data_IF_664203248738
#
_entry.id   IF_664203248738
#
_cell.length_a   1.000
_cell.length_b   1.000
_cell.length_c   1.000
_cell.angle_alpha   90.00
_cell.angle_beta   90.00
_cell.angle_gamma   90.00
#
_symmetry.space_group_name_H-M   'P 1'
#
loop_
_entity.id
_entity.type
_entity.pdbx_description
1 polymer ?
#
# COMPACT_ATOMS: atom_id res chain seq x y z
N UNK A 1 -28.72 17.05 7.57
CA UNK A 1 -28.15 16.19 8.13
C UNK A 1 -27.05 16.27 8.78
N UNK A 2 -27.01 15.82 9.66
CA UNK A 2 -26.18 15.85 11.20
C UNK A 2 -24.76 15.17 10.68
N UNK A 3 -23.88 15.85 11.76
CA UNK A 3 -22.27 15.73 10.97
C UNK A 3 -21.89 14.47 11.62
N UNK A 4 -22.34 13.84 12.36
CA UNK A 4 -22.25 12.38 12.57
C UNK A 4 -22.55 11.25 11.77
N UNK A 5 -24.29 11.62 11.59
CA UNK A 5 -24.93 10.78 10.38
C UNK A 5 -23.69 11.12 8.99
N UNK A 6 -23.19 12.17 8.56
CA UNK A 6 -22.44 12.55 7.29
C UNK A 6 -21.06 11.65 7.50
N UNK A 7 -20.12 11.91 8.54
CA UNK A 7 -19.12 10.81 9.02
C UNK A 7 -19.70 9.49 8.60
N UNK A 8 -20.55 8.54 9.09
CA UNK A 8 -21.07 7.15 9.05
C UNK A 8 -20.76 6.73 7.41
N UNK A 9 -21.50 7.95 6.57
CA UNK A 9 -21.85 7.52 5.04
C UNK A 9 -20.14 7.63 4.33
N UNK A 10 -19.43 8.89 4.83
CA UNK A 10 -18.02 9.45 4.28
C UNK A 10 -16.83 8.11 4.81
N UNK A 11 -16.86 7.69 5.90
CA UNK A 11 -16.16 7.04 6.06
C UNK A 11 -16.01 5.70 5.66
N UNK A 12 -17.53 5.20 5.44
CA UNK A 12 -17.82 4.07 5.47
C UNK A 12 -17.61 3.69 3.23
N UNK A 13 -17.45 4.85 3.00
CA UNK A 13 -17.57 5.31 1.52
C UNK A 13 -15.91 5.26 0.89
N UNK A 14 -15.09 5.86 2.14
CA UNK A 14 -13.61 5.56 1.79
C UNK A 14 -12.43 4.86 2.46
N UNK A 15 -13.48 3.62 2.83
CA UNK A 15 -12.75 2.33 3.01
C UNK A 15 -11.82 1.66 2.01
N UNK A 16 -12.34 1.56 0.41
CA UNK A 16 -11.74 1.03 -0.67
C UNK A 16 -10.26 1.92 -1.25
N UNK A 17 -10.24 3.10 -0.33
CA UNK A 17 -9.02 3.91 -0.31
C UNK A 17 -8.03 3.28 0.12
N UNK A 18 -7.21 2.51 -0.39
CA UNK A 18 -5.93 1.49 0.29
C UNK A 18 -4.98 2.54 0.92
N UNK A 19 -4.92 3.28 1.73
CA UNK A 19 -3.62 4.10 2.27
C UNK A 19 -3.18 3.10 3.49
N UNK A 20 -3.72 1.96 4.47
CA UNK A 20 -3.31 1.86 5.55
C UNK A 20 -3.32 0.23 5.25
N UNK A 21 -1.91 -0.21 5.67
CA UNK A 21 -1.65 -1.31 6.11
C UNK A 21 -2.37 -2.08 7.33
N UNK A 22 -3.86 -2.11 7.66
CA UNK A 22 -4.25 -2.47 8.82
C UNK A 22 -3.67 -3.12 9.69
N UNK A 23 -3.47 -3.23 10.64
CA UNK A 23 -2.67 -4.09 11.53
C UNK A 23 -3.13 -5.61 11.97
N UNK A 24 -4.23 -5.91 11.15
CA UNK A 24 -5.01 -7.02 11.39
C UNK A 24 -5.15 -7.77 12.94
N UNK A 25 -5.31 -6.98 13.86
CA UNK A 25 -5.83 -7.33 14.76
C UNK A 25 -7.27 -6.55 15.17
N UNK A 26 -8.45 -7.66 15.05
CA UNK A 26 -9.90 -7.28 15.22
C UNK A 26 -9.95 -7.78 17.22
N UNK A 27 -9.97 -6.91 17.99
CA UNK A 27 -10.89 -6.60 19.15
C UNK A 27 -11.99 -6.22 19.18
N UNK A 28 -13.02 -6.95 19.33
CA UNK A 28 -14.26 -6.81 19.08
C UNK A 28 -14.50 -5.79 20.80
N UNK A 29 -15.72 -5.60 21.18
CA UNK A 29 -16.11 -4.91 22.44
C UNK A 29 -16.18 -5.98 23.10
N UNK A 30 -15.53 -5.82 24.24
CA UNK A 30 -15.67 -6.42 25.49
C UNK A 30 -16.27 -6.39 26.63
N UNK A 31 -17.78 -6.19 27.21
CA UNK A 31 -18.29 -5.56 28.21
C UNK A 31 -17.54 -5.67 29.85
N UNK A 32 -16.70 -5.02 30.37
CA UNK A 32 -16.01 -4.66 31.32
C UNK A 32 -14.88 -4.71 31.31
N UNK A 33 -13.57 -4.42 30.12
CA UNK A 33 -12.55 -4.14 29.91
C UNK A 33 -12.07 -2.93 29.27
N UNK A 34 -11.39 -2.10 29.81
CA UNK A 34 -11.17 -0.54 29.56
C UNK A 34 -10.07 -1.17 28.22
N UNK A 35 -9.93 -1.10 27.11
CA UNK A 35 -9.43 -0.47 25.91
C UNK A 35 -9.86 -0.12 24.77
N UNK A 36 -9.02 0.55 24.04
CA UNK A 36 -9.52 1.09 22.67
C UNK A 36 -10.04 0.16 21.87
N UNK A 37 -11.32 0.74 21.71
CA UNK A 37 -12.54 -0.08 20.69
C UNK A 37 -12.51 0.71 19.38
N UNK A 38 -10.82 1.87 19.06
CA UNK A 38 -11.25 2.53 17.86
C UNK A 38 -11.63 1.63 16.64
N UNK A 39 -11.45 0.25 16.58
CA UNK A 39 -12.04 -0.21 15.92
C UNK A 39 -12.94 -0.66 15.27
N UNK A 40 -14.26 0.06 16.43
CA UNK A 40 -15.52 0.42 16.00
C UNK A 40 -15.87 2.04 15.61
N UNK A 41 -14.98 2.91 15.43
CA UNK A 41 -14.92 4.25 15.18
C UNK A 41 -14.99 4.11 13.83
N UNK A 42 -16.09 3.70 12.68
CA UNK A 42 -16.04 3.98 11.65
C UNK A 42 -15.18 5.18 11.04
N UNK A 43 -13.62 4.80 10.21
CA UNK A 43 -12.88 5.85 9.43
C UNK A 43 -11.53 5.95 10.11
N UNK A 44 -11.55 5.41 10.94
CA UNK A 44 -9.97 5.42 11.78
C UNK A 44 -9.01 4.08 11.10
N UNK A 45 -8.21 4.66 10.11
CA UNK A 45 -6.67 3.52 9.73
C UNK A 45 -5.49 4.24 10.33
N UNK A 46 -4.88 3.30 10.23
CA UNK A 46 -2.96 3.52 10.93
C UNK A 46 -2.27 3.30 9.45
N UNK A 47 -1.00 4.25 9.67
CA UNK A 47 -0.15 4.62 8.78
C UNK A 47 1.37 4.48 9.94
N UNK A 48 2.65 3.92 8.72
CA UNK A 48 3.50 4.06 9.80
C UNK A 48 4.39 5.53 9.43
N UNK A 49 4.80 5.85 10.19
CA UNK A 49 5.70 7.35 10.42
C UNK A 49 7.22 6.56 9.98
N UNK A 50 8.43 7.31 9.35
CA UNK A 50 9.78 7.26 9.28
C UNK A 50 10.45 6.29 10.16
N UNK A 51 10.27 6.67 11.54
CA UNK A 51 10.65 6.35 12.33
C UNK A 51 10.02 4.76 13.09
N UNK A 52 8.64 4.77 12.07
CA UNK A 52 8.23 3.10 11.99
C UNK A 52 7.28 3.08 13.70
N UNK A 53 6.85 4.63 13.79
CA UNK A 53 5.49 4.22 14.81
C UNK A 53 4.43 4.32 14.31
N UNK A 54 3.19 3.48 14.51
CA UNK A 54 2.14 3.49 13.53
C UNK A 54 0.84 4.64 14.50
N UNK A 55 1.14 5.28 12.94
CA UNK A 55 -0.08 6.69 13.59
C UNK A 55 -1.57 6.34 13.46
N UNK A 56 -2.43 6.96 13.89
CA UNK A 56 -3.99 6.81 13.92
C UNK A 56 -4.42 7.36 12.74
N UNK A 57 -5.10 7.33 11.51
CA UNK A 57 -5.73 9.02 10.94
C UNK A 57 -7.33 8.84 11.18
N UNK A 58 -7.73 9.66 11.03
CA UNK A 58 -8.97 10.15 10.35
C UNK A 58 -9.14 9.64 8.94
N UNK A 59 -9.31 8.33 8.42
CA UNK A 59 -9.53 8.47 6.94
C UNK A 59 -11.29 8.38 6.90
N UNK A 60 -11.29 9.60 5.73
CA UNK A 60 -12.96 10.01 5.28
C UNK A 60 -12.66 11.02 4.01
N UNK A 61 -14.08 10.73 3.44
CA UNK A 61 -14.29 11.69 2.26
C UNK A 61 -14.63 13.02 2.51
N UNK A 62 -14.68 14.47 2.02
CA UNK A 62 -14.82 15.13 1.89
C UNK A 62 -16.32 15.14 1.66
N UNK A 63 -16.93 14.03 0.63
CA UNK A 63 -17.99 13.86 -0.34
C UNK A 63 -17.56 12.65 -1.15
N UNK A 64 -18.72 12.14 -0.75
CA UNK A 64 -19.21 10.88 -1.77
C UNK A 64 -19.96 11.70 -2.64
N UNK A 65 -20.54 12.75 -3.32
CA UNK A 65 -21.06 13.05 -4.31
C UNK A 65 -20.41 13.19 -5.62
N UNK A 66 -20.39 12.49 -5.96
CA UNK A 66 -19.34 12.43 -7.43
C UNK A 66 -20.39 12.37 -8.95
N UNK A 67 -18.98 13.66 -9.73
CA UNK A 67 -19.86 13.74 -11.24
C UNK A 67 -19.45 12.80 -12.11
N UNK A 68 -18.22 11.90 -12.04
CA UNK A 68 -17.69 10.99 -12.71
C UNK A 68 -18.28 9.86 -12.42
N UNK A 69 -18.07 8.35 -13.48
CA UNK A 69 -18.87 7.56 -13.43
C UNK A 69 -18.37 6.00 -13.65
N UNK A 70 -17.03 6.03 -13.04
CA UNK A 70 -15.63 5.13 -13.04
C UNK A 70 -16.65 3.71 -12.84
N UNK A 71 -16.47 2.83 -13.28
CA UNK A 71 -17.22 1.68 -13.44
C UNK A 71 -17.28 0.94 -11.99
N UNK A 72 -15.93 1.28 -11.45
CA UNK A 72 -15.00 0.06 -10.30
C UNK A 72 -15.64 1.13 -9.45
N UNK A 73 -16.79 1.91 -8.97
CA UNK A 73 -16.37 3.03 -8.05
C UNK A 73 -17.87 2.77 -7.29
N UNK A 74 -17.70 2.49 -5.89
CA UNK A 74 -19.11 2.79 -5.43
C UNK A 74 -20.00 3.88 -4.95
N UNK A 75 -18.84 5.17 -5.37
CA UNK A 75 -19.55 6.48 -4.83
C UNK A 75 -19.65 7.04 -6.78
N UNK A 76 -19.74 6.39 -7.87
CA UNK A 76 -20.12 6.51 -9.06
C UNK A 76 -21.19 7.44 -9.32
N UNK A 77 -21.34 8.28 -9.95
CA UNK A 77 -22.90 9.13 -10.40
C UNK A 77 -24.12 8.10 -10.90
N UNK A 78 -24.09 7.23 -11.13
CA UNK A 78 -25.12 6.11 -11.56
C UNK A 78 -25.76 5.90 -10.73
N UNK A 79 -24.78 5.28 -9.36
CA UNK A 79 -25.18 4.38 -8.70
C UNK A 79 -25.94 4.89 -7.13
N UNK A 80 -27.00 4.15 -7.10
CA UNK A 80 -27.75 4.71 -6.07
C UNK A 80 -27.29 4.73 -4.62
N UNK A 81 -26.97 5.77 -4.34
CA UNK A 81 -25.78 5.24 -2.68
C UNK A 81 -26.54 6.74 -1.91
N UNK A 82 -26.25 6.35 -0.35
CA UNK A 82 -26.63 7.10 0.54
C UNK A 82 -25.06 8.62 0.32
N UNK A 83 -25.54 9.95 0.07
CA UNK A 83 -24.84 10.55 -0.47
C UNK A 83 -24.86 11.92 0.99
N UNK A 84 -23.34 12.29 0.94
CA UNK A 84 -23.27 13.41 2.27
C UNK A 84 -22.18 13.80 1.43
N UNK A 85 -21.87 15.57 2.14
CA UNK A 85 -20.65 16.37 1.83
C UNK A 85 -20.35 16.85 2.92
N UNK A 86 -19.22 16.82 3.74
CA UNK A 86 -18.63 17.95 4.79
C UNK A 86 -18.98 19.16 4.06
N UNK A 87 -19.16 20.18 4.69
CA UNK A 87 -18.32 21.80 4.75
C UNK A 87 -16.65 21.74 5.44
N UNK A 88 -16.06 22.99 4.58
CA UNK A 88 -14.68 23.25 5.00
C UNK A 88 -14.65 23.01 7.09
N UNK A 89 -15.71 23.69 7.23
CA UNK A 89 -15.84 23.67 8.21
C UNK A 89 -16.33 22.82 9.38
N UNK A 90 -17.12 21.98 8.95
CA UNK A 90 -17.52 20.47 9.44
C UNK A 90 -16.39 19.68 9.70
N UNK A 91 -15.60 19.40 8.50
CA UNK A 91 -14.38 18.85 8.56
C UNK A 91 -13.20 18.88 9.28
N UNK A 92 -13.28 20.30 9.51
CA UNK A 92 -11.78 20.51 10.16
C UNK A 92 -12.39 20.48 11.78
N UNK A 93 -13.37 20.92 12.67
CA UNK A 93 -13.96 20.93 13.63
C UNK A 93 -13.81 19.30 13.77
N UNK A 94 -14.38 18.50 13.15
CA UNK A 94 -14.39 16.88 13.65
C UNK A 94 -13.55 16.19 14.08
N UNK A 95 -12.21 16.78 12.90
CA UNK A 95 -11.16 16.33 13.02
C UNK A 95 -10.19 16.88 14.24
N UNK A 96 -10.18 17.99 14.35
CA UNK A 96 -9.92 18.86 15.47
C UNK A 96 -10.46 18.03 17.13
N UNK A 97 -11.56 18.15 16.93
CA UNK A 97 -12.39 17.79 17.90
C UNK A 97 -12.06 15.94 18.41
N UNK A 98 -11.85 14.95 16.93
CA UNK A 98 -10.99 13.67 17.72
C UNK A 98 -9.62 13.91 18.09
N UNK A 99 -8.57 14.72 16.92
CA UNK A 99 -7.27 15.53 17.99
C UNK A 99 -7.15 15.11 19.02
N UNK A 100 -8.12 16.35 19.60
CA UNK A 100 -8.17 16.93 21.14
C UNK A 100 -7.96 15.94 22.27
N UNK A 101 -9.26 14.52 21.19
CA UNK A 101 -9.74 13.32 22.68
C UNK A 101 -8.66 12.21 22.00
N UNK A 102 -7.69 12.35 21.67
CA UNK A 102 -6.63 11.29 21.48
C UNK A 102 -6.64 10.16 20.32
N UNK A 103 -8.04 10.31 19.45
CA UNK A 103 -8.65 9.12 18.37
C UNK A 103 -7.75 8.99 17.59
N UNK A 104 -7.22 10.15 17.51
CA UNK A 104 -6.24 10.27 15.99
C UNK A 104 -5.22 11.16 16.17
N UNK A 105 -4.05 10.88 15.39
CA UNK A 105 -3.06 11.42 15.11
C UNK A 105 -2.97 12.60 14.31
N UNK A 106 -3.10 12.01 13.25
CA UNK A 106 -3.87 12.77 11.59
C UNK A 106 -5.12 12.72 10.76
N UNK A 107 -5.32 12.86 9.83
CA UNK A 107 -5.71 13.00 8.59
C UNK A 107 -5.59 12.36 7.47
N UNK A 108 -6.55 11.59 6.78
CA UNK A 108 -6.26 11.16 5.26
C UNK A 108 -7.67 11.89 4.80
N UNK A 109 -7.36 12.82 4.07
CA UNK A 109 -8.42 13.14 3.01
C UNK A 109 -8.34 12.94 1.98
N UNK A 110 -9.13 12.30 1.41
CA UNK A 110 -10.14 12.23 -0.32
C UNK A 110 -11.37 12.50 -0.47
N UNK A 111 -11.60 12.91 -1.95
CA UNK A 111 -13.08 12.99 -2.25
C UNK A 111 -13.78 12.46 -3.38
N UNK A 112 -15.11 11.92 -3.55
CA UNK A 112 -15.20 12.42 -4.89
C UNK A 112 -15.29 13.37 -5.09
N UNK A 113 -15.11 13.49 -7.14
CA UNK A 113 -15.52 15.40 -7.49
C UNK A 113 -16.47 15.81 -7.42
N UNK A 114 -16.72 16.64 -6.95
CA UNK A 114 -18.21 17.80 -6.61
C UNK A 114 -17.91 18.26 -7.82
N UNK A 115 -18.94 18.95 -8.45
CA UNK A 115 -19.09 19.72 -9.99
C UNK A 115 -18.13 19.73 -10.45
N UNK A 116 -16.47 19.73 -10.68
CA UNK A 116 -15.11 19.80 -11.30
C UNK A 116 -14.35 19.67 -10.67
N UNK A 117 -12.71 18.93 -10.54
CA UNK A 117 -11.69 18.75 -10.43
C UNK A 117 -11.20 20.31 -8.96
N UNK A 118 -11.61 20.58 -9.72
CA UNK A 118 -11.14 22.52 -9.18
C UNK A 118 -11.68 23.31 -7.98
N UNK A 119 -13.06 23.19 -8.22
CA UNK A 119 -13.99 23.43 -7.15
C UNK A 119 -13.80 22.32 -5.53
N UNK A 120 -14.05 20.83 -6.36
CA UNK A 120 -12.84 19.69 -5.18
C UNK A 120 -11.94 20.23 -4.75
N UNK A 121 -11.06 20.43 -5.01
CA UNK A 121 -9.77 21.18 -4.84
C UNK A 121 -9.50 21.82 -4.17
N UNK A 122 -10.20 23.17 -4.43
CA UNK A 122 -10.39 24.23 -3.16
C UNK A 122 -10.97 23.50 -1.85
N UNK A 123 -11.84 23.24 -2.30
CA UNK A 123 -13.11 22.73 -0.92
C UNK A 123 -11.91 21.89 0.06
N UNK A 124 -11.31 21.10 -0.55
CA UNK A 124 -10.31 20.31 0.35
C UNK A 124 -9.52 21.17 1.30
N UNK A 125 -8.83 21.80 0.25
CA UNK A 125 -7.82 23.02 0.45
C UNK A 125 -7.89 23.82 1.90
N UNK A 126 -9.16 24.30 1.22
CA UNK A 126 -9.98 25.25 2.75
C UNK A 126 -9.87 24.41 3.71
N UNK A 127 -10.20 23.13 4.34
CA UNK A 127 -10.59 22.61 5.25
C UNK A 127 -9.37 22.12 5.77
N UNK A 128 -7.95 21.91 5.33
CA UNK A 128 -6.85 21.94 5.55
C UNK A 128 -6.04 23.40 6.04
N UNK A 129 -6.34 24.20 5.40
CA UNK A 129 -6.32 25.39 5.68
C UNK A 129 -6.97 25.94 7.02
N UNK A 130 -8.28 25.95 7.37
CA UNK A 130 -8.82 25.64 8.55
C UNK A 130 -8.30 25.39 9.57
N UNK A 131 -7.56 24.00 9.54
CA UNK A 131 -6.22 23.13 10.51
C UNK A 131 -5.52 23.55 11.02
N UNK A 132 -5.17 24.07 9.70
CA UNK A 132 -3.54 24.56 9.56
C UNK A 132 -3.71 25.75 10.61
N UNK A 133 -3.81 27.04 9.72
CA UNK A 133 -4.13 28.26 10.12
C UNK A 133 -4.77 28.97 11.34
N UNK A 134 -5.78 28.29 11.64
CA UNK A 134 -7.27 28.36 12.66
C UNK A 134 -6.83 27.81 13.69
N UNK A 135 -6.73 26.53 13.71
CA UNK A 135 -6.84 25.68 14.99
C UNK A 135 -5.11 24.94 14.95
N UNK A 136 -4.25 25.65 14.34
CA UNK A 136 -2.70 25.49 14.17
C UNK A 136 -2.24 24.07 14.53
N UNK A 137 -2.97 22.96 13.98
CA UNK A 137 -3.34 21.58 14.32
C UNK A 137 -1.82 20.85 13.23
N UNK A 138 -0.96 20.50 13.88
CA UNK A 138 0.65 20.28 13.78
C UNK A 138 0.67 18.26 13.50
N UNK A 139 -1.02 17.78 13.65
CA UNK A 139 -0.92 16.37 12.94
C UNK A 139 -0.62 16.27 11.87
N UNK A 140 -0.05 14.91 11.17
CA UNK A 140 -0.08 14.73 10.03
C UNK A 140 -1.55 14.51 8.88
N UNK A 141 -1.04 15.34 7.76
CA UNK A 141 -2.22 14.99 6.95
C UNK A 141 -1.84 14.54 5.63
N UNK A 142 -2.41 13.47 4.92
CA UNK A 142 -2.27 12.68 4.24
C UNK A 142 -3.36 13.43 3.01
N UNK A 143 -3.24 14.17 2.03
CA UNK A 143 -4.03 14.35 1.14
C UNK A 143 -4.27 13.99 -0.49
N UNK A 144 -5.19 13.60 -1.12
CA UNK A 144 -5.58 12.98 -2.21
C UNK A 144 -5.65 14.02 -3.09
N UNK A 145 -4.50 14.49 -4.33
CA UNK A 145 -4.73 15.25 -5.17
C UNK A 145 -6.11 14.62 -5.71
N UNK A 146 -6.99 15.83 -6.70
CA UNK A 146 -8.00 15.48 -7.66
C UNK A 146 -7.31 15.42 -9.32
N UNK A 147 -7.58 14.14 -9.75
CA UNK A 147 -7.25 14.41 -10.92
C UNK A 147 -7.53 15.41 -11.97
N UNK A 148 -7.04 16.16 -13.13
CA UNK A 148 -6.92 16.71 -13.50
C UNK A 148 -7.59 18.68 -12.94
N UNK A 149 -7.28 18.64 -11.48
CA UNK A 149 -7.38 20.06 -10.86
C UNK A 149 -6.06 20.79 -11.20
N UNK A 150 -6.22 21.92 -11.40
CA UNK A 150 -5.05 23.33 -11.56
C UNK A 150 -3.64 23.01 -11.16
N UNK A 151 -2.72 23.47 -11.54
CA UNK A 151 -1.08 22.80 -10.94
C UNK A 151 -0.94 23.89 -9.82
N UNK A 152 -1.46 24.95 -9.82
CA UNK A 152 -1.73 26.03 -8.36
C UNK A 152 -2.51 25.64 -7.39
N UNK A 153 -3.58 24.72 -7.42
CA UNK A 153 -4.21 23.66 -6.75
C UNK A 153 -3.24 22.73 -5.94
N UNK A 154 -2.42 22.12 -6.56
CA UNK A 154 -1.67 21.40 -6.45
C UNK A 154 -0.41 21.15 -5.72
N UNK A 155 -0.32 22.80 -5.78
CA UNK A 155 0.89 23.42 -5.08
C UNK A 155 0.38 23.81 -3.95
N UNK A 156 -0.40 24.55 -3.64
CA UNK A 156 -1.07 24.99 -2.65
C UNK A 156 -1.56 23.98 -1.39
N UNK A 157 -2.25 22.76 -2.02
CA UNK A 157 -2.08 21.61 -1.19
C UNK A 157 -0.82 20.63 -0.65
N UNK A 158 0.03 21.07 -1.49
CA UNK A 158 1.64 20.39 -1.12
C UNK A 158 1.98 21.36 -0.17
N UNK A 159 1.83 22.61 0.22
CA UNK A 159 2.55 23.25 1.15
C UNK A 159 1.75 23.22 2.35
N UNK A 160 0.39 22.54 2.26
CA UNK A 160 -0.24 22.44 3.88
C UNK A 160 -0.71 20.83 4.12
N UNK A 161 -0.24 19.85 3.40
CA UNK A 161 0.03 18.60 3.65
C UNK A 161 1.53 18.23 3.65
N UNK A 162 1.22 17.03 4.54
CA UNK A 162 2.34 16.00 4.59
C UNK A 162 2.93 15.18 3.97
N UNK A 163 1.48 14.80 3.11
CA UNK A 163 1.93 13.52 1.86
C UNK A 163 0.78 13.66 0.76
N UNK A 164 1.18 14.08 -0.67
CA UNK A 164 0.22 13.28 -1.22
C UNK A 164 -0.01 12.61 -1.97
N UNK A 165 -0.83 12.38 -2.12
CA UNK A 165 -1.51 11.24 -3.05
C UNK A 165 -1.57 11.08 -4.51
N UNK A 166 -1.70 11.33 -6.08
CA UNK A 166 -2.55 11.10 -7.03
C UNK A 166 -2.61 8.99 -7.40
N UNK A 167 -4.18 8.64 -7.24
CA UNK A 167 -4.10 7.44 -8.14
C UNK A 167 -4.14 7.60 -9.17
N UNK A 168 -3.10 6.14 -9.70
CA UNK A 168 -3.22 6.03 -11.13
C UNK A 168 -4.47 4.87 -11.46
N UNK A 169 -5.21 4.19 -10.54
CA UNK A 169 -6.14 3.77 -10.40
C UNK A 169 -6.09 2.22 -11.38
N UNK A 170 -5.43 2.09 -12.71
CA UNK A 170 -5.70 1.05 -13.54
C UNK A 170 -4.14 0.51 -14.12
N UNK A 171 -3.67 -0.46 -14.12
CA UNK A 171 -1.97 -0.43 -14.93
C UNK A 171 -2.80 0.51 -16.04
N UNK A 172 -3.00 0.10 -16.90
CA UNK A 172 -3.33 0.27 -18.21
C UNK A 172 -4.37 1.44 -18.41
N UNK A 173 -4.01 2.29 -19.72
CA UNK A 173 -4.65 3.36 -20.36
C UNK A 173 -5.92 2.60 -21.33
N UNK A 174 -5.94 1.51 -21.78
CA UNK A 174 -6.70 0.75 -21.75
C UNK A 174 -7.67 0.31 -21.28
N UNK A 175 -7.57 -0.31 -19.81
CA UNK A 175 -8.40 -0.23 -18.86
C UNK A 175 -9.06 1.27 -18.35
N UNK A 176 -8.36 2.53 -18.27
CA UNK A 176 -8.60 3.84 -17.54
C UNK A 176 -9.80 4.24 -18.49
N UNK A 177 -9.45 4.00 -19.95
CA UNK A 177 -10.34 4.49 -20.82
C UNK A 177 -11.27 3.92 -20.88
N UNK A 178 -12.01 2.16 -20.63
CA UNK A 178 -12.65 1.44 -20.51
C UNK A 178 -13.70 1.77 -18.89
N UNK A 179 -12.93 2.15 -18.27
CA UNK A 179 -13.62 1.93 -16.86
C UNK A 179 -13.69 3.30 -16.22
N UNK A 180 -13.13 4.09 -16.45
CA UNK A 180 -13.20 5.63 -16.03
C UNK A 180 -12.89 6.45 -17.04
N UNK A 181 -14.12 6.31 -18.17
CA UNK A 181 -13.55 7.02 -19.39
C UNK A 181 -13.94 9.16 -18.70
N UNK A 182 -13.94 9.61 -17.65
CA UNK A 182 -13.61 10.48 -17.48
C UNK A 182 -11.85 10.95 -16.95
N UNK A 183 -11.44 10.26 -16.73
CA UNK A 183 -10.17 10.63 -16.60
C UNK A 183 -9.05 9.83 -17.77
N UNK A 184 -8.23 10.56 -17.43
CA UNK A 184 -6.73 10.50 -18.82
C UNK A 184 -5.32 10.14 -17.92
N UNK A 185 -4.67 9.19 -18.66
CA UNK A 185 -3.36 9.36 -18.39
C UNK A 185 -2.69 10.73 -18.10
N UNK A 186 -2.63 11.55 -19.03
CA UNK A 186 -2.22 13.05 -18.62
C UNK A 186 -2.77 13.47 -17.24
N UNK A 187 -4.19 13.40 -16.89
CA UNK A 187 -4.82 14.07 -15.72
C UNK A 187 -4.45 13.96 -14.43
N UNK A 188 -4.01 11.93 -14.32
CA UNK A 188 -3.49 11.48 -13.41
C UNK A 188 -1.70 11.93 -13.26
N UNK A 189 -0.70 11.75 -14.56
CA UNK A 189 0.09 11.64 -14.50
C UNK A 189 1.05 12.90 -14.26
N UNK A 190 0.46 13.97 -15.09
CA UNK A 190 0.55 15.67 -14.72
C UNK A 190 0.44 16.36 -13.15
N UNK A 191 -0.17 15.81 -11.87
CA UNK A 191 -0.09 16.64 -11.23
C UNK A 191 1.26 15.28 -10.21
N UNK A 192 1.12 14.42 -10.27
CA UNK A 192 2.27 13.35 -10.15
C UNK A 192 3.98 14.03 -10.54
N UNK A 193 3.80 14.31 -11.43
CA UNK A 193 4.88 14.64 -12.13
C UNK A 193 5.50 16.36 -11.52
N UNK A 194 4.22 16.84 -11.27
CA UNK A 194 4.95 18.51 -10.85
C UNK A 194 4.81 18.25 -9.42
N UNK A 195 4.25 17.74 -8.52
CA UNK A 195 4.44 16.53 -6.83
C UNK A 195 6.14 16.40 -7.28
N UNK A 196 6.85 15.87 -7.63
CA UNK A 196 8.00 15.12 -8.05
C UNK A 196 9.19 16.88 -8.27
N UNK A 197 8.91 17.39 -9.06
CA UNK A 197 9.60 18.45 -9.61
C UNK A 197 9.64 19.57 -8.32
N UNK A 198 8.87 20.56 -7.92
CA UNK A 198 8.11 20.72 -7.05
C UNK A 198 8.75 20.19 -5.18
N UNK A 199 8.74 18.86 -5.67
CA UNK A 199 9.37 18.36 -3.99
C UNK A 199 10.94 18.45 -4.12
N UNK A 200 11.82 18.33 -5.41
CA UNK A 200 13.36 18.29 -6.17
C UNK A 200 13.59 19.75 -5.16
N UNK A 201 12.99 20.55 -6.19
CA UNK A 201 13.16 22.31 -5.78
C UNK A 201 13.38 22.65 -4.26
N UNK A 202 11.88 22.36 -3.38
CA UNK A 202 12.18 22.59 -1.98
C UNK A 202 12.93 21.91 -1.29
N UNK A 203 13.37 20.90 -1.65
CA UNK A 203 14.79 20.24 -0.71
C UNK A 203 15.70 21.08 -0.93
N UNK A 204 16.43 21.70 -2.58
CA UNK A 204 17.34 22.71 -2.60
C UNK A 204 16.86 23.97 -1.86
N UNK A 205 15.73 24.46 -1.76
CA UNK A 205 15.03 25.62 -1.35
C UNK A 205 15.62 25.48 0.35
N UNK A 206 15.75 24.66 1.13
CA UNK A 206 15.41 24.26 2.14
C UNK A 206 16.69 23.99 2.81
N UNK A 207 17.77 24.27 1.60
CA UNK A 207 19.52 23.95 2.31
C UNK A 207 19.55 25.60 2.07
N UNK A 208 19.21 26.28 0.85
CA UNK A 208 19.69 27.97 0.88
C UNK A 208 18.88 28.48 1.70
N UNK A 209 17.36 28.12 2.11
CA UNK A 209 16.96 29.28 3.08
C UNK A 209 16.06 28.87 4.12
N UNK A 210 16.63 29.47 5.46
CA UNK A 210 15.90 29.42 6.93
C UNK A 210 14.53 28.78 6.95
N UNK A 211 14.07 29.61 6.44
CA UNK A 211 12.45 29.84 6.41
C UNK A 211 11.46 29.37 5.26
N UNK A 212 12.01 28.05 4.46
CA UNK A 212 10.96 27.61 3.13
C UNK A 212 9.94 26.67 3.56
N UNK A 213 9.05 26.80 3.63
CA UNK A 213 8.02 26.42 3.81
C UNK A 213 8.31 24.71 3.20
N UNK A 214 8.13 23.87 3.89
CA UNK A 214 7.96 22.56 3.34
C UNK A 214 6.74 21.95 2.73
N UNK A 215 6.96 21.74 1.38
CA UNK A 215 6.23 21.01 0.54
C UNK A 215 6.10 19.00 0.57
N UNK A 216 5.17 18.88 1.06
CA UNK A 216 4.55 17.34 1.15
C UNK A 216 5.72 16.78 1.54
N UNK A 217 6.82 17.11 2.71
CA UNK A 217 7.81 16.27 3.58
C UNK A 217 7.57 14.78 3.34
N UNK A 218 6.47 13.99 3.15
CA UNK A 218 6.39 12.79 3.50
C UNK A 218 6.69 12.54 2.08
N UNK A 219 6.54 12.81 1.10
CA UNK A 219 6.63 12.89 -0.60
C UNK A 219 5.19 12.22 -1.06
N UNK A 220 5.65 11.59 -2.27
CA UNK A 220 4.23 11.30 -2.85
C UNK A 220 4.06 9.71 -2.81
N UNK A 221 2.57 9.10 -3.11
CA UNK A 221 2.11 7.87 -3.42
C UNK A 221 1.22 7.87 -4.30
N UNK A 222 0.72 6.68 -4.52
CA UNK A 222 -0.41 6.61 -6.09
C UNK A 222 -0.99 5.24 -5.28
N UNK A 223 -2.12 4.72 -5.49
CA UNK A 223 -3.04 3.47 -5.57
C UNK A 223 -3.30 2.91 -7.02
N UNK A 224 -3.38 1.65 -7.14
CA UNK A 224 -3.46 0.82 -8.09
C UNK A 224 -4.10 -0.43 -7.81
N UNK A 225 -5.70 -0.70 -8.69
CA UNK A 225 -6.30 -1.75 -8.52
C UNK A 225 -6.02 -3.15 -9.21
N UNK A 226 -6.33 -4.14 -8.57
CA UNK A 226 -5.69 -5.43 -9.30
C UNK A 226 -6.94 -6.23 -8.98
N UNK A 227 -6.78 -6.72 -10.41
CA UNK A 227 -8.00 -7.72 -10.68
C UNK A 227 -8.97 -7.24 -11.20
N UNK A 228 -9.64 -5.86 -11.92
CA UNK A 228 -10.37 -5.41 -12.60
C UNK A 228 -10.23 -5.50 -13.69
N UNK A 229 -8.92 -5.56 -14.82
CA UNK A 229 -8.67 -5.32 -15.44
C UNK A 229 -7.72 -6.71 -15.44
N UNK A 230 -7.50 -7.32 -17.09
CA UNK A 230 -6.97 -8.79 -17.69
C UNK A 230 -5.21 -8.44 -17.33
N UNK A 231 -4.88 -7.11 -17.02
CA UNK A 231 -3.52 -7.10 -17.04
C UNK A 231 -3.06 -8.13 -16.38
N UNK A 232 -1.13 -8.06 -16.70
CA UNK A 232 -0.86 -9.04 -16.13
C UNK A 232 0.46 -8.63 -14.50
N UNK A 233 0.94 -9.25 -13.79
CA UNK A 233 1.69 -8.81 -12.83
C UNK A 233 2.81 -8.44 -13.27
N UNK A 234 3.37 -8.90 -14.51
CA UNK A 234 4.56 -8.33 -15.20
C UNK A 234 3.93 -6.45 -15.80
N UNK A 235 3.20 -6.84 -16.02
CA UNK A 235 2.65 -5.21 -16.61
C UNK A 235 2.94 -4.04 -15.61
N UNK A 236 2.22 -4.77 -14.28
CA UNK A 236 2.04 -3.82 -12.98
C UNK A 236 3.38 -3.93 -12.27
N UNK A 237 4.28 -4.58 -12.36
CA UNK A 237 5.64 -4.38 -11.65
C UNK A 237 6.51 -3.46 -12.92
N UNK A 238 6.54 -3.93 -14.03
CA UNK A 238 6.87 -2.67 -14.82
C UNK A 238 6.76 -0.82 -14.95
N UNK A 239 4.97 -0.90 -14.69
CA UNK A 239 4.35 0.62 -14.03
C UNK A 239 5.01 0.74 -13.06
N UNK A 240 4.92 -0.19 -11.84
CA UNK A 240 5.54 -0.07 -10.66
C UNK A 240 6.68 0.71 -10.60
N UNK A 241 7.57 -0.09 -10.96
CA UNK A 241 9.42 0.32 -11.46
C UNK A 241 9.65 1.77 -12.13
N UNK A 242 9.00 2.08 -13.02
CA UNK A 242 8.65 3.32 -14.00
C UNK A 242 8.01 4.54 -13.17
N UNK A 243 7.09 3.92 -12.46
CA UNK A 243 6.30 5.35 -11.17
C UNK A 243 7.73 5.57 -10.12
N UNK A 244 8.55 4.62 -9.73
CA UNK A 244 9.03 4.74 -8.79
C UNK A 244 10.41 6.06 -9.40
N UNK A 245 11.08 5.04 -10.41
CA UNK A 245 11.92 5.42 -11.17
C UNK A 245 12.23 6.80 -11.85
N UNK A 246 11.05 7.35 -12.07
CA UNK A 246 10.25 8.62 -12.78
C UNK A 246 9.64 9.53 -12.17
N UNK A 247 8.80 9.21 -10.99
CA UNK A 247 8.38 10.41 -10.14
C UNK A 247 8.72 10.23 -8.80
N UNK A 248 9.61 9.71 -8.28
CA UNK A 248 10.38 9.49 -7.33
C UNK A 248 9.42 9.02 -5.93
N UNK A 249 7.88 8.43 -6.30
CA UNK A 249 6.99 7.58 -5.38
C UNK A 249 8.21 7.23 -4.31
N UNK A 250 7.01 7.16 -2.84
CA UNK A 250 7.78 6.56 -1.93
C UNK A 250 6.88 5.36 -1.72
N UNK A 251 5.36 5.09 -2.06
CA UNK A 251 4.96 3.83 -2.70
C UNK A 251 3.92 3.86 -3.31
N UNK A 252 3.83 2.54 -4.19
CA UNK A 252 2.11 2.39 -4.85
C UNK A 252 1.96 1.39 -3.71
N UNK A 253 0.16 1.32 -3.37
CA UNK A 253 -0.49 0.69 -3.52
C UNK A 253 -1.34 -0.39 -4.40
N UNK A 254 -1.45 -0.93 -3.57
CA UNK A 254 -1.80 -2.65 -4.26
C UNK A 254 -3.19 -2.59 -3.89
N UNK A 255 -4.69 -2.46 -4.58
CA UNK A 255 -5.75 -2.86 -3.87
C UNK A 255 -6.24 -3.82 -4.44
N UNK A 256 -6.87 -5.23 -3.84
CA UNK A 256 -7.53 -6.11 -4.99
C UNK A 256 -8.68 -5.78 -4.87
N UNK A 257 -9.44 -6.19 -6.52
CA UNK A 257 -10.43 -5.53 -6.69
C UNK A 257 -11.66 -5.75 -5.84
N UNK A 258 -12.48 -5.57 -5.31
CA UNK A 258 -13.60 -5.97 -4.40
C UNK A 258 -15.12 -5.62 -5.54
N UNK A 259 -15.43 -6.52 -5.61
CA UNK A 259 -16.62 -6.18 -6.66
C UNK A 259 -17.95 -5.85 -5.84
N UNK A 260 -17.98 -4.59 -6.11
CA UNK A 260 -19.49 -3.77 -5.14
C UNK A 260 -20.41 -3.41 -6.03
N UNK A 261 -19.60 -3.37 -7.29
CA UNK A 261 -21.20 -2.92 -8.57
C UNK A 261 -20.75 -3.79 -9.53
N UNK A 262 -22.82 -4.23 -9.79
CA UNK A 262 -22.76 -5.14 -11.33
C UNK A 262 -21.78 -4.45 -12.22
N UNK A 263 -21.41 -4.31 -13.51
CA UNK A 263 -21.05 -4.14 -14.55
C UNK A 263 -20.66 -5.20 -15.55
N UNK A 264 -21.31 -5.23 -17.20
CA UNK A 264 -20.60 -6.22 -18.15
C UNK A 264 -19.25 -5.63 -18.11
N UNK A 265 -18.44 -4.97 -17.50
CA UNK A 265 -16.73 -4.32 -17.83
C UNK A 265 -16.18 -4.91 -16.93
N UNK A 266 -16.70 -5.67 -15.63
CA UNK A 266 -16.12 -5.81 -14.69
C UNK A 266 -16.35 -7.09 -14.10
N UNK A 267 -15.43 -7.85 -13.03
CA UNK A 267 -15.81 -9.18 -12.38
C UNK A 267 -16.92 -9.40 -12.17
N UNK A 268 -17.84 -10.19 -12.16
CA UNK A 268 -19.39 -10.28 -11.56
C UNK A 268 -18.44 -10.08 -9.68
N UNK A 269 -20.02 -10.19 -9.25
CA UNK A 269 -20.03 -9.62 -8.01
C UNK A 269 -19.89 -11.13 -6.78
N UNK A 270 -19.48 -12.07 -7.87
CA UNK A 270 -19.49 -13.33 -7.05
C UNK A 270 -17.65 -13.89 -7.11
N UNK A 271 -17.42 -13.33 -7.62
CA UNK A 271 -15.55 -13.07 -7.63
C UNK A 271 -14.82 -12.53 -6.94
N UNK A 272 -14.31 -13.73 -6.12
CA UNK A 272 -13.49 -13.81 -5.40
C UNK A 272 -12.63 -12.58 -5.27
N UNK A 273 -12.44 -11.46 -4.38
CA UNK A 273 -10.98 -10.79 -4.42
C UNK A 273 -10.34 -11.20 -4.20
N UNK A 274 -9.13 -11.03 -5.24
CA UNK A 274 -7.76 -11.65 -5.21
C UNK A 274 -6.67 -11.08 -4.68
N UNK A 275 -7.25 -11.40 -3.21
CA UNK A 275 -6.03 -10.96 -2.46
C UNK A 275 -4.99 -11.05 -2.06
N UNK A 276 -4.76 -12.55 -2.23
CA UNK A 276 -3.22 -13.37 -2.43
C UNK A 276 -2.18 -13.07 -3.49
N UNK A 277 -3.14 -12.22 -4.65
CA UNK A 277 -1.85 -11.83 -5.87
C UNK A 277 -1.51 -10.25 -5.47
N UNK A 278 -2.76 -9.83 -4.29
CA UNK A 278 -2.62 -8.65 -4.26
C UNK A 278 -1.27 -8.64 -2.87
N UNK A 279 -1.19 -9.48 -2.15
CA UNK A 279 -0.10 -10.11 -1.20
C UNK A 279 0.80 -10.32 -1.96
N UNK A 280 1.29 -10.59 -3.38
CA UNK A 280 2.63 -10.90 -3.72
C UNK A 280 2.64 -10.10 -4.84
N UNK A 281 2.20 -9.19 -5.02
CA UNK A 281 2.78 -8.06 -5.54
C UNK A 281 3.11 -7.36 -4.61
N UNK A 282 2.59 -6.85 -3.67
CA UNK A 282 3.54 -6.22 -2.17
C UNK A 282 4.78 -6.86 -1.73
N UNK A 283 5.02 -8.06 -1.76
CA UNK A 283 5.96 -8.98 -1.21
C UNK A 283 6.87 -8.65 -2.59
N UNK A 284 6.88 -8.29 -4.47
CA UNK A 284 7.09 -8.02 -5.44
C UNK A 284 7.98 -6.73 -5.48
N UNK A 285 7.29 -5.41 -4.42
CA UNK A 285 7.42 -3.64 -4.43
C UNK A 285 8.24 -4.13 -3.48
N UNK A 286 8.58 -5.02 -2.38
CA UNK A 286 9.80 -5.27 -1.67
C UNK A 286 10.62 -5.51 -1.84
N UNK A 287 10.90 -6.13 -3.02
CA UNK A 287 11.63 -6.73 -3.58
C UNK A 287 12.32 -5.88 -4.75
N UNK A 288 11.82 -5.05 -5.06
CA UNK A 288 11.98 -3.53 -6.45
C UNK A 288 12.82 -2.59 -5.10
N UNK A 289 12.01 -2.31 -4.43
CA UNK A 289 12.58 -1.21 -3.57
C UNK A 289 14.08 -1.47 -2.78
N UNK A 290 14.17 -2.41 -2.37
CA UNK A 290 15.15 -3.20 -1.00
C UNK A 290 15.82 -4.04 -1.58
N UNK A 291 16.06 -4.43 -2.45
CA UNK A 291 16.81 -5.61 -2.19
C UNK A 291 17.43 -5.43 -3.96
N UNK A 292 17.41 -4.66 -4.56
CA UNK A 292 17.84 -4.67 -5.99
C UNK A 292 17.01 -5.34 -7.06
N UNK A 293 16.01 -5.72 -7.32
CA UNK A 293 15.27 -6.70 -8.28
C UNK A 293 14.62 -5.69 -8.95
N UNK A 294 14.78 -5.91 -10.03
CA UNK A 294 14.30 -5.61 -11.26
C UNK A 294 12.99 -6.43 -11.62
N UNK A 295 11.82 -6.05 -12.48
CA UNK A 295 10.63 -6.56 -12.94
C UNK A 295 10.57 -7.65 -13.35
N UNK A 296 11.70 -7.04 -14.61
CA UNK A 296 12.19 -8.23 -15.68
C UNK A 296 12.77 -9.40 -15.17
N UNK A 297 13.73 -9.43 -13.93
CA UNK A 297 13.99 -10.55 -13.15
C UNK A 297 13.07 -11.19 -12.37
N UNK A 298 11.68 -10.60 -12.18
CA UNK A 298 11.15 -11.21 -11.42
C UNK A 298 9.91 -12.10 -11.98
N UNK A 299 9.67 -11.14 -13.48
CA UNK A 299 8.91 -11.77 -14.50
C UNK A 299 9.16 -11.67 -15.53
N UNK A 300 8.44 -12.28 -16.68
CA UNK A 300 9.00 -12.61 -18.19
C UNK A 300 7.46 -12.81 -19.04
N UNK A 301 7.63 -12.39 -20.26
CA UNK A 301 6.53 -12.66 -21.41
C UNK A 301 5.87 -14.34 -21.19
N UNK A 302 6.64 -15.34 -21.02
CA UNK A 302 6.13 -16.59 -20.89
C UNK A 302 5.67 -16.67 -19.19
N UNK A 303 6.37 -16.02 -18.32
CA UNK A 303 5.72 -16.27 -16.88
C UNK A 303 5.07 -14.75 -16.52
N UNK A 304 4.25 -14.15 -17.31
CA UNK A 304 3.72 -13.28 -16.86
C UNK A 304 3.24 -12.68 -15.62
N UNK A 305 3.03 -13.65 -14.99
CA UNK A 305 1.87 -13.49 -13.87
C UNK A 305 2.81 -14.84 -12.56
N UNK A 306 2.86 -14.22 -10.75
CA UNK A 306 2.92 -15.04 -9.95
C UNK A 306 2.15 -16.54 -9.41
N UNK A 307 2.66 -17.44 -9.26
CA UNK A 307 2.29 -18.31 -8.75
C UNK A 307 1.84 -17.97 -7.25
N UNK A 308 0.17 -17.84 -7.02
CA UNK A 308 -0.29 -17.67 -5.72
C UNK A 308 0.44 -18.61 -4.93
N UNK A 309 1.15 -19.40 -5.06
CA UNK A 309 1.19 -20.70 -3.84
C UNK A 309 2.69 -20.48 -3.36
N UNK A 310 3.80 -19.83 -4.13
CA UNK A 310 5.00 -19.28 -3.82
C UNK A 310 5.29 -17.57 -3.05
N UNK A 311 5.81 -17.43 -3.00
CA UNK A 311 6.46 -15.57 -2.57
C UNK A 311 7.60 -15.56 -3.73
N UNK A 312 7.39 -14.29 -4.35
CA UNK A 312 7.90 -13.97 -5.49
C UNK A 312 9.87 -14.16 -5.35
N UNK A 313 10.19 -14.58 -4.49
CA UNK A 313 11.62 -14.08 -4.45
C UNK A 313 11.99 -16.02 -4.20
N UNK A 314 11.41 -17.12 -3.54
CA UNK A 314 11.29 -18.24 -4.39
C UNK A 314 11.32 -18.61 -5.66
N UNK A 315 9.91 -18.06 -6.16
CA UNK A 315 9.54 -18.49 -7.62
C UNK A 315 11.11 -17.39 -8.31
N UNK A 316 12.32 -16.68 -8.22
CA UNK A 316 12.71 -16.17 -8.57
C UNK A 316 14.07 -17.24 -8.63
N UNK A 317 14.30 -17.76 -7.52
CA UNK A 317 15.25 -18.29 -6.74
C UNK A 317 15.12 -20.24 -7.32
N UNK A 318 13.94 -20.52 -7.71
CA UNK A 318 13.78 -21.43 -8.57
C UNK A 318 14.04 -21.76 -9.91
N UNK A 319 13.77 -20.59 -10.49
CA UNK A 319 13.73 -20.19 -12.37
C UNK A 319 15.66 -19.92 -12.30
N UNK A 320 16.45 -20.02 -11.57
CA UNK A 320 17.28 -19.25 -11.06
C UNK A 320 18.38 -20.55 -10.10
N UNK A 321 18.24 -21.50 -10.83
CA UNK A 321 19.17 -23.02 -9.51
C UNK A 321 20.91 -22.84 -10.10
N UNK A 322 21.03 -21.92 -10.74
CA UNK A 322 22.71 -21.75 -11.19
C UNK A 322 23.22 -20.80 -10.48
N UNK A 323 22.55 -20.13 -9.57
CA UNK A 323 22.62 -18.81 -8.86
C UNK A 323 23.40 -19.43 -7.34
N UNK A 324 22.51 -20.76 -7.01
CA UNK A 324 22.86 -21.50 -5.97
C UNK A 324 23.63 -22.86 -5.53
N UNK A 325 23.69 -22.93 -4.25
CA UNK A 325 23.86 -22.29 -3.39
C UNK A 325 24.66 -20.80 -3.33
N UNK A 326 24.68 -20.59 -2.36
CA UNK A 326 25.37 -19.08 -1.98
C UNK A 326 25.91 -19.60 -0.83
N UNK A 327 27.31 -19.26 -0.71
CA UNK A 327 28.03 -19.34 0.38
C UNK A 327 28.15 -18.28 1.44
N UNK A 328 27.53 -18.25 2.25
CA UNK A 328 27.13 -17.18 3.99
C UNK A 328 28.08 -16.19 3.77
N UNK A 329 29.45 -17.15 3.81
CA UNK A 329 30.83 -16.15 4.52
C UNK A 329 31.45 -15.62 3.13
N UNK A 330 31.41 -15.81 1.84
CA UNK A 330 31.87 -15.25 0.68
C UNK A 330 31.09 -14.25 -0.03
N UNK A 331 29.77 -14.33 0.09
CA UNK A 331 28.57 -13.82 -1.19
C UNK A 331 28.69 -12.05 -0.46
N UNK A 332 28.73 -11.40 -1.49
CA UNK A 332 28.41 -10.15 -1.82
C UNK A 332 27.11 -9.67 -0.58
N UNK A 333 26.74 -8.56 -0.63
CA UNK A 333 25.48 -8.07 -0.34
C UNK A 333 24.03 -8.40 -1.41
N UNK A 334 24.70 -8.21 -2.72
CA UNK A 334 23.29 -8.49 -3.31
C UNK A 334 23.15 -10.01 -3.51
N UNK A 335 24.24 -10.73 -3.66
CA UNK A 335 23.99 -12.12 -3.76
C UNK A 335 23.47 -12.46 -2.22
N UNK A 336 23.54 -12.07 -1.37
CA UNK A 336 22.81 -12.66 -0.06
C UNK A 336 21.54 -11.84 0.32
N UNK A 337 21.03 -11.33 -0.51
CA UNK A 337 19.75 -10.54 -0.41
C UNK A 337 19.06 -11.32 -2.01
N UNK A 338 19.43 -12.03 -2.81
CA UNK A 338 19.31 -13.23 -3.06
C UNK A 338 18.23 -14.22 -3.08
N UNK A 339 18.99 -14.86 -1.60
CA UNK A 339 18.77 -15.88 -0.88
C UNK A 339 17.49 -15.45 -0.42
N UNK A 340 16.04 -16.80 -0.70
CA UNK A 340 15.03 -16.99 -0.01
C UNK A 340 15.04 -16.96 1.36
N UNK A 341 14.40 -16.39 2.35
CA UNK A 341 14.60 -16.88 4.05
C UNK A 341 15.55 -15.41 4.41
N UNK A 342 16.41 -14.76 3.58
CA UNK A 342 17.28 -13.74 3.89
C UNK A 342 16.43 -12.40 3.69
N UNK A 343 16.34 -11.10 4.68
CA UNK A 343 16.46 -10.14 4.52
C UNK A 343 17.52 -8.82 4.38
N UNK A 344 16.80 -7.48 4.12
CA UNK A 344 18.11 -6.73 4.45
C UNK A 344 18.43 -6.75 5.82
N UNK A 345 17.85 -6.83 7.17
CA UNK A 345 18.80 -7.02 8.20
C UNK A 345 19.42 -8.16 8.44
N UNK A 346 19.12 -9.29 8.14
CA UNK A 346 19.90 -10.31 8.34
C UNK A 346 20.98 -10.32 7.38
N UNK A 347 20.96 -9.97 5.99
CA UNK A 347 22.33 -10.13 5.04
C UNK A 347 23.10 -9.08 6.25
N UNK A 348 22.91 -7.95 6.40
CA UNK A 348 23.48 -6.80 7.03
C UNK A 348 24.17 -7.37 8.26
N UNK A 349 23.55 -8.37 9.00
CA UNK A 349 23.98 -8.71 10.18
C UNK A 349 25.08 -9.98 10.49
N UNK A 350 24.71 -10.56 9.15
CA UNK A 350 25.96 -11.82 8.10
C UNK A 350 27.40 -11.07 7.90
N UNK A 351 27.09 -9.89 7.07
CA UNK A 351 28.34 -9.23 7.05
C UNK A 351 29.40 -8.69 7.80
N UNK A 352 28.37 -8.35 9.45
CA UNK A 352 29.19 -7.89 10.36
C UNK A 352 29.62 -8.77 10.86
N UNK A 353 28.97 -9.99 11.20
CA UNK A 353 29.18 -11.46 11.94
C UNK A 353 30.18 -12.06 11.55
N UNK A 354 30.29 -12.37 10.36
CA UNK A 354 31.20 -13.03 9.17
C UNK A 354 33.24 -12.33 9.70
N UNK A 355 32.91 -10.72 10.20
CA UNK A 355 34.13 -10.28 10.46
C UNK A 355 35.14 -11.01 11.85
N UNK A 356 34.31 -11.33 12.56
CA UNK A 356 34.50 -12.10 13.53
C UNK A 356 35.07 -13.45 13.37
N UNK A 357 34.79 -14.05 12.19
CA UNK A 357 34.85 -15.09 12.08
C UNK A 357 34.19 -16.37 11.10
N UNK A 358 34.34 -17.43 10.82
CA UNK A 358 33.43 -18.05 9.95
C UNK A 358 31.99 -18.34 10.89
N UNK A 359 30.76 -18.05 9.97
CA UNK A 359 29.75 -18.52 10.39
C UNK A 359 29.66 -20.09 9.94
N UNK A 360 28.49 -20.34 11.08
CA UNK A 360 28.07 -21.90 10.75
C UNK A 360 26.53 -21.85 10.47
N UNK A 361 25.96 -23.21 10.29
CA UNK A 361 24.65 -22.93 9.47
C UNK A 361 23.57 -22.82 10.67
N UNK A 362 24.51 -22.96 12.30
CA UNK A 362 23.51 -23.04 13.53
C UNK A 362 23.61 -21.14 14.04
N UNK A 363 24.72 -20.59 13.31
CA UNK A 363 24.39 -19.25 13.34
C UNK A 363 23.59 -18.31 12.69
N UNK A 364 23.24 -19.11 11.60
CA UNK A 364 22.31 -18.13 10.96
C UNK A 364 21.05 -17.89 11.53
N UNK A 365 19.88 -18.72 11.87
CA UNK A 365 18.27 -18.38 12.47
C UNK A 365 19.02 -17.07 13.69
N UNK A 366 19.98 -17.08 14.69
CA UNK A 366 20.41 -15.88 15.64
C UNK A 366 20.61 -15.01 14.94
N UNK A 367 21.33 -14.83 13.51
CA UNK A 367 21.26 -13.46 12.77
C UNK A 367 19.91 -13.07 11.77
N UNK A 368 18.67 -13.78 12.28
CA UNK A 368 17.27 -13.64 11.72
C UNK A 368 17.13 -14.37 10.16
N UNK A 369 17.69 -15.09 9.56
CA UNK A 369 17.43 -16.13 8.69
C UNK A 369 16.48 -17.19 9.15
N UNK A 370 15.42 -17.14 7.59
CA UNK A 370 14.31 -17.71 8.11
C UNK A 370 14.80 -19.48 7.32
N UNK A 371 15.57 -20.12 8.21
CA UNK A 371 16.25 -21.49 7.84
C UNK A 371 15.18 -22.13 7.01
N UNK A 372 13.94 -22.44 7.25
CA UNK A 372 12.78 -23.08 6.78
C UNK A 372 12.83 -22.46 5.41
N UNK A 373 13.14 -21.63 4.77
CA UNK A 373 13.54 -21.24 3.35
C UNK A 373 14.96 -21.53 2.91
N UNK A 374 15.55 -20.77 3.46
CA UNK A 374 16.89 -20.46 3.12
C UNK A 374 18.01 -21.62 2.98
N UNK A 375 17.29 -22.59 3.86
CA UNK A 375 18.87 -24.34 3.82
C UNK A 375 18.89 -24.36 2.50
N UNK A 376 17.47 -24.30 1.51
CA UNK A 376 18.07 -24.89 -0.14
C UNK A 376 18.49 -24.13 -0.82
N UNK A 377 19.06 -23.06 -0.03
CA UNK A 377 19.47 -22.17 -0.97
C UNK A 377 21.11 -21.02 -0.57
N UNK A 378 21.51 -21.84 -0.08
CA UNK A 378 22.88 -21.26 1.09
C UNK A 378 23.69 -22.74 1.93
N UNK A 379 24.96 -22.15 1.38
CA UNK A 379 26.19 -22.97 2.41
C UNK A 379 26.71 -21.78 3.16
N UNK A 380 27.20 -22.69 4.46
CA UNK A 380 28.02 -22.17 5.11
C UNK A 380 30.04 -23.41 5.28
N UNK A 381 30.53 -22.77 5.29
CA UNK A 381 31.75 -23.57 5.31
C UNK A 381 31.58 -24.73 4.28
N UNK A 382 30.98 -24.39 3.08
CA UNK A 382 30.82 -25.36 2.10
C UNK A 382 30.16 -26.56 2.30
N UNK A 383 29.18 -26.27 3.41
CA UNK A 383 27.62 -27.21 4.12
C UNK A 383 26.81 -26.78 4.14
N UNK A 384 26.19 -27.65 3.60
CA UNK A 384 24.74 -27.14 3.40
C UNK A 384 23.65 -27.77 4.46
N UNK A 385 22.61 -27.72 4.59
CA UNK A 385 21.59 -28.50 6.22
C UNK A 385 21.86 -30.06 5.36
N UNK A 386 21.90 -31.13 6.37
CA UNK A 386 21.29 -32.84 6.23
C UNK A 386 20.06 -32.87 6.00
N UNK A 387 20.25 -33.87 5.08
CA UNK A 387 18.85 -34.47 4.64
C UNK A 387 18.04 -33.63 3.66
N UNK A 388 18.46 -32.79 2.95
CA UNK A 388 17.45 -32.08 2.24
C UNK A 388 17.67 -33.14 0.65
N UNK A 389 16.40 -33.16 -0.14
CA UNK A 389 16.14 -33.90 -0.92
C UNK A 389 16.38 -32.59 -2.01
N UNK A 390 16.69 -32.49 -3.05
CA UNK A 390 17.25 -31.00 -3.87
C UNK A 390 16.84 -32.51 -5.43
N UNK A 391 15.87 -32.55 -5.71
CA UNK A 391 14.97 -33.08 -6.43
C UNK A 391 13.86 -31.43 -7.19
N UNK A 392 13.67 -31.07 -8.17
CA UNK A 392 12.86 -29.97 -8.23
C UNK A 392 11.80 -29.95 -8.10
N UNK A 393 11.10 -30.72 -7.87
CA UNK A 393 9.65 -31.24 -7.53
C UNK A 393 9.59 -31.16 -5.77
N UNK A 394 10.23 -31.66 -5.40
CA UNK A 394 11.13 -32.13 -3.57
C UNK A 394 10.85 -30.31 -3.39
N UNK A 395 11.73 -29.83 -4.00
CA UNK A 395 12.19 -28.38 -3.58
C UNK A 395 10.97 -27.61 -3.73
N UNK A 396 9.91 -27.57 -4.73
CA UNK A 396 8.72 -27.20 -4.87
C UNK A 396 7.78 -27.29 -3.84
N UNK A 397 7.54 -28.74 -3.80
CA UNK A 397 6.48 -28.88 -2.42
C UNK A 397 6.84 -28.45 -1.11
N UNK A 398 8.13 -29.06 -0.84
CA UNK A 398 8.54 -28.05 0.39
C UNK A 398 8.36 -26.17 0.60
N UNK A 399 8.79 -25.74 0.13
CA UNK A 399 8.46 -24.72 -0.10
C UNK A 399 6.94 -24.05 -0.36
N UNK A 400 6.07 -24.51 -0.70
CA UNK A 400 4.89 -24.90 -0.80
C UNK A 400 4.34 -24.75 0.74
N UNK A 401 4.87 -26.04 1.49
CA UNK A 401 4.50 -26.09 2.46
C UNK A 401 4.98 -25.63 3.06
N UNK A 402 5.88 -24.75 3.23
CA UNK A 402 6.96 -23.34 4.15
C UNK A 402 5.60 -22.69 3.92
N UNK A 403 5.25 -22.42 2.81
CA UNK A 403 4.48 -20.87 2.48
C UNK A 403 2.56 -21.34 3.12
N UNK A 404 2.18 -22.16 2.89
CA UNK A 404 1.34 -22.79 3.67
C UNK A 404 1.15 -22.39 5.13
N UNK A 405 2.31 -22.74 5.79
CA UNK A 405 1.86 -22.69 7.15
C UNK A 405 2.66 -21.45 7.99
N UNK A 406 2.82 -20.40 6.95
CA UNK A 406 2.91 -18.75 7.13
C UNK A 406 2.10 -18.08 6.78
N UNK A 407 0.64 -18.46 6.12
CA UNK A 407 -0.53 -17.52 5.80
C UNK A 407 -1.57 -17.78 6.88
N UNK A 408 -1.93 -16.74 7.27
CA UNK A 408 -3.05 -16.81 7.87
C UNK A 408 -4.14 -18.02 7.88
N UNK A 409 -4.13 -18.91 8.37
CA UNK A 409 -5.04 -20.24 8.37
C UNK A 409 -6.38 -19.22 8.45
N UNK A 410 -7.45 -19.56 7.41
CA UNK A 410 -8.92 -19.19 7.86
C UNK A 410 -9.07 -19.61 9.15
N UNK A 411 -9.21 -18.40 10.15
CA UNK A 411 -10.30 -18.64 11.58
C UNK A 411 -11.08 -19.71 11.04
N UNK A 412 -10.72 -21.36 11.67
CA UNK A 412 -11.80 -22.05 11.92
C UNK A 412 -12.81 -21.55 12.81
N UNK A 413 -13.88 -21.05 11.95
CA UNK A 413 -15.03 -20.42 12.51
C UNK A 413 -15.59 -21.57 12.87
N UNK A 414 -15.66 -21.70 14.91
CA UNK A 414 -16.28 -22.48 15.34
C UNK A 414 -17.79 -22.40 15.37
N UNK A 415 -18.79 -23.14 14.71
CA UNK A 415 -19.91 -23.44 14.10
C UNK A 415 -20.49 -23.57 15.80
N UNK A 416 -20.87 -22.45 15.89
CA UNK A 416 -22.67 -22.47 16.72
C UNK A 416 -23.27 -23.45 16.34
N UNK A 417 -23.60 -24.31 17.58
CA UNK A 417 -24.69 -25.07 17.15
C UNK A 417 -26.25 -24.45 17.15
N UNK A 418 -26.18 -23.45 16.63
CA UNK A 418 -27.43 -22.38 16.30
C UNK A 418 -27.09 -21.74 14.36
N UNK A 419 -26.46 -21.93 14.21
CA UNK A 419 -25.66 -21.26 12.52
C UNK A 419 -26.57 -21.76 11.31
N UNK A 420 -27.41 -22.72 11.68
CA UNK A 420 -28.37 -23.33 10.71
C UNK A 420 -29.85 -22.86 11.15
N UNK A 421 -30.02 -22.23 11.76
CA UNK A 421 -31.63 -21.32 11.89
C UNK A 421 -31.68 -20.08 11.69
N UNK A 422 -31.34 -19.71 10.11
CA UNK A 422 -32.61 -18.26 9.78
C UNK A 422 -32.48 -18.57 8.15
#
# INVERSE_FOLDING_TARGET
>A
MDVLAKLEILTDAAKYDAACTSSGVRRGFRQGYIGNTTSSIAGCCHTFSADGRCVTLLKVLMSNCCVYDCAYCVNRRSNDTRRAAFTPQELADLTINFYRRNYIEGLFLSSGVLRNPDYTMEQMIRAIRILREEYRFNGYIHAKAIPGAAPELVEQLGLLADRLSCNIELPSEAGLRTLAPEKTNASVLAPMRQIQIRSIQNKEELVKYRHTPKFAPAGQSTQMIVGATPDSDLHILRLTQGLYDRYQLKRVFFSAYVPVVESALLPSKETKPPLLREHRLYQADWLLRFYGFRAEELLDEQTPSFDPRLDPKCCWALRHPDFFPVEVNRADYEALLRVPGLGVVSARRILTARRTGPLRLENLPKLGVVMKRAQYFLTANGRMADGLCFTQDSLLQNLIAVEQSLLPQPEMRQLSLFDDAV
#
